data_IF_525414344268
#
_entry.id   IF_525414344268
#
_cell.length_a   1.000
_cell.length_b   1.000
_cell.length_c   1.000
_cell.angle_alpha   90.00
_cell.angle_beta   90.00
_cell.angle_gamma   90.00
#
_symmetry.space_group_name_H-M   'P 1'
#
loop_
_entity.id
_entity.type
_entity.pdbx_description
1 polymer ?
#
# COMPACT_ATOMS: atom_id res chain seq x y z
N UNK A 1 22.97 4.43 11.18
CA UNK A 1 22.79 3.68 9.83
C UNK A 1 23.85 3.70 9.07
N UNK A 2 23.84 3.26 8.96
CA UNK A 2 25.17 3.00 7.81
C UNK A 2 24.18 3.59 6.00
N UNK A 3 24.60 4.19 5.01
CA UNK A 3 23.84 5.17 4.21
C UNK A 3 23.21 3.60 3.14
N UNK A 4 22.55 3.40 2.60
CA UNK A 4 21.72 2.39 2.03
C UNK A 4 21.47 3.00 0.49
N UNK A 5 22.48 2.69 -0.51
CA UNK A 5 22.57 3.42 -1.83
C UNK A 5 21.03 3.23 -2.36
N UNK A 6 20.36 1.81 -2.16
CA UNK A 6 18.83 1.95 -2.90
C UNK A 6 18.06 2.76 -2.17
N UNK A 7 18.04 3.12 -0.83
CA UNK A 7 16.96 4.32 -0.33
C UNK A 7 17.58 5.67 -1.01
N UNK A 8 18.63 5.96 -0.86
CA UNK A 8 18.86 7.43 -1.34
C UNK A 8 18.65 7.61 -3.13
N UNK A 9 18.70 6.89 -3.65
CA UNK A 9 18.74 6.74 -4.93
C UNK A 9 17.06 6.66 -5.42
N UNK A 10 16.41 5.80 -4.33
CA UNK A 10 15.33 5.65 -4.80
C UNK A 10 14.47 7.24 -3.84
N UNK A 11 14.99 7.92 -3.17
CA UNK A 11 14.19 9.41 -2.25
C UNK A 11 14.59 10.09 -3.44
N UNK A 12 15.95 10.15 -4.09
CA UNK A 12 16.72 10.79 -5.20
C UNK A 12 15.27 11.06 -6.40
N UNK A 13 14.90 9.71 -6.50
CA UNK A 13 13.58 9.78 -7.61
C UNK A 13 12.48 10.38 -7.31
N UNK A 14 12.48 10.27 -6.39
CA UNK A 14 11.28 10.29 -5.10
C UNK A 14 10.61 12.17 -5.32
N UNK A 15 11.80 12.51 -5.33
CA UNK A 15 12.13 14.04 -4.53
C UNK A 15 12.19 14.28 -6.26
N UNK A 16 12.15 14.51 -7.31
CA UNK A 16 12.41 14.55 -8.57
C UNK A 16 11.11 14.19 -8.85
N UNK A 17 10.26 13.27 -8.69
CA UNK A 17 8.81 12.79 -9.19
C UNK A 17 8.24 13.99 -8.19
N UNK A 18 8.44 14.63 -7.22
CA UNK A 18 7.43 15.93 -6.35
C UNK A 18 7.82 16.90 -7.52
N UNK A 19 9.07 17.48 -7.91
CA UNK A 19 9.74 18.25 -8.92
C UNK A 19 8.61 18.01 -10.14
N UNK A 20 8.65 17.29 -10.72
CA UNK A 20 7.43 16.92 -11.94
C UNK A 20 6.26 17.36 -11.26
N UNK A 21 5.44 16.91 -10.46
CA UNK A 21 3.67 17.10 -9.83
C UNK A 21 4.01 18.72 -9.51
N UNK A 22 4.71 19.02 -9.08
CA UNK A 22 4.84 20.51 -8.61
C UNK A 22 4.88 21.56 -9.70
N UNK A 23 5.78 21.16 -11.07
CA UNK A 23 6.18 21.66 -11.96
C UNK A 23 4.90 21.57 -13.06
N UNK A 24 3.89 20.64 -13.20
CA UNK A 24 2.97 19.98 -13.92
C UNK A 24 2.14 20.93 -13.40
N UNK A 25 1.54 21.22 -12.28
CA UNK A 25 0.44 21.67 -11.55
C UNK A 25 -1.08 21.03 -11.87
N UNK A 26 -0.81 19.93 -12.33
CA UNK A 26 -2.21 19.59 -12.80
C UNK A 26 -2.50 19.96 -14.68
N UNK A 27 -1.52 19.94 -15.07
CA UNK A 27 -1.91 20.52 -16.43
C UNK A 27 -2.01 19.30 -17.49
N UNK A 28 -1.39 18.59 -17.69
CA UNK A 28 -1.05 16.89 -18.18
C UNK A 28 -2.46 16.33 -17.65
N UNK A 29 -2.04 15.81 -16.25
CA UNK A 29 -3.68 15.62 -15.70
C UNK A 29 -3.95 15.75 -14.74
N UNK A 30 -5.12 15.73 -13.86
CA UNK A 30 -5.51 16.18 -12.75
C UNK A 30 -4.96 15.38 -11.35
N UNK A 31 -3.83 14.72 -11.66
CA UNK A 31 -3.49 14.61 -10.28
C UNK A 31 -2.73 15.43 -9.48
N UNK A 32 -2.60 16.79 -10.13
CA UNK A 32 -2.11 17.39 -8.93
C UNK A 32 -2.79 17.20 -7.57
N UNK A 33 -1.66 17.00 -6.27
CA UNK A 33 -2.53 17.02 -5.42
C UNK A 33 -2.63 18.21 -4.92
N UNK A 34 -3.81 18.65 -4.04
CA UNK A 34 -3.85 19.90 -3.09
C UNK A 34 -2.40 20.41 -2.00
N UNK A 35 -1.75 21.19 -3.03
CA UNK A 35 -0.27 20.50 -2.92
C UNK A 35 0.19 20.74 -1.62
N UNK A 36 -0.59 21.66 -0.41
CA UNK A 36 -0.66 21.26 0.88
C UNK A 36 -0.60 19.87 1.95
N UNK A 37 -2.18 19.42 1.38
CA UNK A 37 -2.53 18.08 2.41
C UNK A 37 -1.91 16.99 1.82
N UNK A 38 -1.41 16.86 0.91
CA UNK A 38 -0.06 15.39 0.20
C UNK A 38 0.77 15.51 0.87
N UNK A 39 1.53 17.00 1.04
CA UNK A 39 2.57 17.16 1.46
C UNK A 39 2.81 17.00 2.66
N UNK A 40 1.73 17.49 3.66
CA UNK A 40 1.70 17.02 5.16
C UNK A 40 1.39 15.71 5.15
N UNK A 41 0.33 15.04 4.70
CA UNK A 41 0.07 12.96 4.84
C UNK A 41 1.63 12.82 4.61
N UNK A 42 2.56 12.72 3.74
CA UNK A 42 4.01 12.31 3.63
C UNK A 42 4.36 12.43 4.60
N UNK A 43 4.30 14.11 5.19
CA UNK A 43 5.69 14.55 6.14
C UNK A 43 5.16 14.20 7.53
N UNK A 44 3.78 13.51 7.34
CA UNK A 44 3.40 12.54 8.75
C UNK A 44 4.04 11.41 8.99
N UNK A 45 4.04 10.76 7.31
CA UNK A 45 4.40 9.57 7.77
C UNK A 45 6.06 9.60 7.78
N UNK A 46 6.91 10.31 7.18
CA UNK A 46 8.10 10.01 7.42
C UNK A 46 8.48 10.16 8.79
N UNK A 47 7.75 11.52 9.63
CA UNK A 47 7.89 11.34 11.15
C UNK A 47 7.40 10.16 12.36
N UNK A 48 6.10 9.45 11.38
CA UNK A 48 5.91 7.96 12.42
C UNK A 48 6.87 6.85 11.93
N UNK A 49 7.43 6.54 10.46
CA UNK A 49 8.54 6.53 10.12
C UNK A 49 9.66 6.65 11.21
N UNK A 50 10.30 7.30 11.27
CA UNK A 50 10.89 7.47 12.56
C UNK A 50 10.74 7.40 13.76
N UNK A 51 9.54 7.54 14.56
CA UNK A 51 9.14 7.33 15.65
C UNK A 51 8.86 5.40 15.62
N UNK A 52 8.57 4.75 14.54
CA UNK A 52 8.66 3.13 14.30
C UNK A 52 9.94 3.02 14.29
N UNK A 53 10.67 3.20 13.88
CA UNK A 53 12.24 2.59 13.51
C UNK A 53 13.04 3.26 15.38
N UNK A 54 12.59 4.18 16.23
CA UNK A 54 13.25 4.41 17.39
C UNK A 54 12.27 3.28 18.19
N UNK A 55 10.73 2.84 18.06
CA UNK A 55 10.13 1.97 18.37
C UNK A 55 10.67 0.51 18.44
N UNK A 56 11.14 0.53 17.53
CA UNK A 56 11.98 -1.21 16.78
C UNK A 56 13.30 -1.13 17.43
N UNK A 57 14.25 -0.47 17.43
CA UNK A 57 15.38 -0.47 18.31
C UNK A 57 15.68 -1.39 18.75
N UNK A 58 14.87 -1.73 19.62
CA UNK A 58 15.15 -3.47 20.44
C UNK A 58 15.19 -4.73 20.04
N UNK A 59 14.34 -4.57 18.50
CA UNK A 59 14.18 -5.73 17.50
C UNK A 59 15.30 -5.78 16.25
N UNK A 60 15.94 -7.24 16.14
CA UNK A 60 16.49 -7.40 15.06
C UNK A 60 15.57 -7.12 13.63
N UNK A 61 15.94 -5.90 12.62
CA UNK A 61 14.67 -6.21 11.71
C UNK A 61 15.21 -7.14 10.87
N UNK A 62 14.07 -8.10 9.72
CA UNK A 62 13.93 -8.76 9.34
C UNK A 62 15.01 -8.34 8.04
N UNK A 63 16.00 -9.52 7.68
CA UNK A 63 16.68 -9.84 6.55
C UNK A 63 17.48 -10.69 6.67
N UNK A 64 18.56 -11.42 5.92
CA UNK A 64 19.33 -12.67 5.85
C UNK A 64 19.53 -13.56 6.69
N UNK A 65 19.80 -12.47 8.21
CA UNK A 65 20.13 -13.17 9.23
C UNK A 65 19.00 -13.89 10.40
N UNK A 66 17.69 -13.72 9.89
CA UNK A 66 16.67 -13.34 10.45
C UNK A 66 16.52 -14.79 11.33
N UNK A 67 16.47 -15.56 10.79
CA UNK A 67 16.73 -17.29 10.78
C UNK A 67 14.87 -17.58 10.32
N UNK A 68 14.50 -16.38 9.58
CA UNK A 68 13.03 -16.71 8.90
C UNK A 68 12.76 -18.06 8.40
N UNK A 69 12.50 -19.29 8.41
CA UNK A 69 12.63 -20.59 7.77
C UNK A 69 11.83 -20.32 5.95
N UNK A 70 12.55 -19.35 5.53
CA UNK A 70 11.83 -19.07 4.20
C UNK A 70 13.32 -20.15 3.16
N UNK A 71 12.54 -20.73 2.16
CA UNK A 71 13.17 -22.34 1.84
C UNK A 71 13.99 -22.18 0.45
N UNK A 72 13.17 -21.20 -0.72
CA UNK A 72 14.15 -20.64 -1.64
C UNK A 72 13.56 -19.16 -2.19
N UNK A 73 13.72 -18.36 -1.55
CA UNK A 73 13.57 -16.85 -1.11
C UNK A 73 13.53 -16.33 -2.81
N UNK A 74 14.40 -16.51 -3.45
CA UNK A 74 14.55 -16.31 -4.86
C UNK A 74 13.45 -16.85 -6.10
N UNK A 75 13.25 -18.03 -6.10
CA UNK A 75 12.06 -18.95 -6.70
C UNK A 75 10.69 -18.14 -6.04
N UNK A 76 10.44 -18.09 -4.73
CA UNK A 76 9.30 -18.02 -4.45
C UNK A 76 9.70 -16.23 -4.67
N UNK A 77 9.85 -15.52 -4.60
CA UNK A 77 9.61 -14.29 -4.96
C UNK A 77 9.43 -13.92 -6.53
N UNK A 78 10.02 -14.59 -7.74
CA UNK A 78 10.33 -14.56 -9.25
C UNK A 78 8.36 -15.34 -8.88
N UNK A 79 8.01 -16.18 -8.24
CA UNK A 79 6.64 -16.95 -8.30
C UNK A 79 5.53 -15.75 -8.07
N UNK A 80 5.75 -14.62 -7.13
CA UNK A 80 4.96 -14.02 -6.15
C UNK A 80 5.10 -12.71 -7.20
N UNK A 81 5.69 -12.36 -8.22
CA UNK A 81 6.11 -11.28 -8.58
C UNK A 81 5.41 -11.72 -10.49
N UNK A 82 5.59 -13.46 -10.81
CA UNK A 82 4.62 -13.32 -11.63
C UNK A 82 3.52 -13.64 -12.11
N UNK A 83 2.84 -14.09 -10.47
CA UNK A 83 1.70 -14.15 -9.76
C UNK A 83 1.27 -12.60 -9.59
N UNK A 84 1.52 -11.82 -9.20
CA UNK A 84 1.02 -10.03 -8.83
C UNK A 84 0.90 -9.48 -10.45
N UNK A 85 1.62 -9.80 -11.88
CA UNK A 85 2.03 -9.77 -13.27
C UNK A 85 0.41 -10.53 -13.62
N UNK A 86 0.08 -11.51 -12.96
CA UNK A 86 -1.22 -12.68 -13.54
C UNK A 86 -2.81 -11.63 -13.63
N UNK A 87 -2.21 -11.04 -11.79
CA UNK A 87 -3.53 -10.23 -11.47
C UNK A 87 -3.84 -9.11 -12.27
N UNK A 88 -2.62 -8.55 -12.20
CA UNK A 88 -2.86 -7.05 -13.40
C UNK A 88 -3.63 -7.61 -14.55
N UNK A 89 -3.03 -8.24 -15.52
CA UNK A 89 -3.69 -9.38 -16.77
C UNK A 89 -4.80 -9.50 -16.61
N UNK A 90 -4.87 -10.46 -15.49
CA UNK A 90 -6.51 -11.39 -15.51
C UNK A 90 -7.92 -9.73 -14.90
N UNK A 91 -7.00 -9.15 -13.91
CA UNK A 91 -8.18 -7.88 -13.65
C UNK A 91 -8.56 -7.16 -14.80
N UNK A 92 -7.27 -6.81 -15.48
CA UNK A 92 -7.71 -5.95 -16.49
C UNK A 92 -9.02 -6.59 -17.62
N UNK A 93 -8.38 -7.90 -17.68
CA UNK A 93 -9.48 -8.45 -18.85
C UNK A 93 -10.97 -8.53 -18.51
N UNK A 94 -10.79 -8.70 -17.05
CA UNK A 94 -12.31 -8.73 -16.26
C UNK A 94 -12.88 -7.11 -15.99
N UNK A 95 -11.90 -5.82 -16.51
CA UNK A 95 -12.57 -4.88 -15.91
C UNK A 95 -12.16 -4.25 -14.37
N UNK A 96 -11.55 -5.30 -13.82
CA UNK A 96 -11.10 -4.73 -12.36
C UNK A 96 -9.69 -4.28 -12.82
N UNK A 97 -9.28 -3.48 -11.93
CA UNK A 97 -7.94 -2.39 -11.37
C UNK A 97 -7.51 -2.59 -9.78
N UNK A 98 -5.90 -2.19 -9.79
CA UNK A 98 -5.96 -2.64 -8.63
C UNK A 98 -6.06 -1.72 -7.28
N UNK A 99 -6.29 -0.32 -7.46
CA UNK A 99 -7.78 0.17 -6.85
C UNK A 99 -8.98 0.25 -7.59
N UNK A 100 -9.73 0.28 -6.46
CA UNK A 100 -11.13 0.76 -7.15
C UNK A 100 -11.02 2.58 -7.49
N UNK A 101 -10.35 3.32 -6.47
CA UNK A 101 -10.26 4.90 -6.70
C UNK A 101 -8.75 4.59 -5.55
N UNK A 102 -8.60 6.40 -5.57
CA UNK A 102 -8.05 7.01 -4.22
C UNK A 102 -8.07 8.39 -4.13
N UNK A 103 -9.08 8.41 -3.76
CA UNK A 103 -9.90 9.72 -3.71
C UNK A 103 -9.23 10.83 -2.83
N UNK A 104 -8.81 10.30 -2.17
CA UNK A 104 -7.85 10.62 -0.85
C UNK A 104 -6.52 11.16 -1.23
N UNK A 105 -5.98 10.92 -2.21
CA UNK A 105 -4.92 11.21 -2.49
C UNK A 105 -4.46 12.29 -3.69
N UNK A 106 -5.49 11.55 -5.01
CA UNK A 106 -5.52 12.73 -5.65
C UNK A 106 -7.17 12.86 -6.41
N UNK A 107 -7.13 14.64 -6.64
CA UNK A 107 -8.35 15.19 -7.69
C UNK A 107 -8.69 14.43 -8.74
N UNK A 108 -8.04 13.76 -9.51
CA UNK A 108 -8.75 12.91 -10.53
C UNK A 108 -9.29 11.94 -9.68
N UNK A 109 -9.17 11.22 -9.27
CA UNK A 109 -9.20 9.83 -8.17
C UNK A 109 -10.44 10.09 -8.00
N UNK A 110 -11.42 11.10 -7.59
CA UNK A 110 -12.84 11.05 -6.98
C UNK A 110 -13.43 11.01 -7.94
N UNK A 111 -12.86 11.80 -9.35
CA UNK A 111 -13.34 11.38 -11.05
C UNK A 111 -13.95 9.66 -11.06
N UNK A 112 -12.69 9.12 -10.79
CA UNK A 112 -12.81 7.41 -10.74
C UNK A 112 -14.17 6.67 -9.82
N UNK A 113 -14.27 7.58 -8.81
CA UNK A 113 -15.91 7.49 -8.09
C UNK A 113 -17.02 6.89 -8.74
N UNK A 114 -17.17 8.18 -9.34
CA UNK A 114 -17.98 8.70 -10.28
C UNK A 114 -18.75 7.66 -11.23
N UNK A 115 -17.60 6.66 -11.79
CA UNK A 115 -17.77 5.82 -12.72
C UNK A 115 -18.16 4.55 -12.07
N UNK A 116 -17.81 4.26 -10.58
CA UNK A 116 -18.36 3.17 -10.01
C UNK A 116 -19.41 2.98 -9.56
N UNK A 117 -19.80 1.21 -9.54
CA UNK A 117 -21.30 0.70 -9.20
C UNK A 117 -21.35 -0.18 -8.37
N UNK A 118 -22.50 -0.32 -7.34
CA UNK A 118 -22.35 -1.26 -5.85
C UNK A 118 -21.29 -2.71 -6.56
N UNK A 119 -22.11 -3.40 -7.70
CA UNK A 119 -21.21 -4.54 -8.30
C UNK A 119 -19.81 -4.42 -8.93
N UNK A 120 -19.47 -3.10 -9.74
CA UNK A 120 -18.12 -3.19 -10.10
C UNK A 120 -17.47 -3.26 -8.51
N UNK A 121 -17.88 -2.62 -7.45
CA UNK A 121 -17.03 -2.32 -5.92
C UNK A 121 -17.26 -3.96 -5.44
N UNK A 122 -18.07 -4.51 -5.14
CA UNK A 122 -17.97 -5.71 -4.77
C UNK A 122 -17.34 -6.53 -5.53
N UNK A 123 -17.54 -6.77 -7.32
CA UNK A 123 -16.57 -7.64 -7.79
C UNK A 123 -15.24 -6.97 -7.96
N UNK A 124 -14.72 -6.09 -7.56
CA UNK A 124 -13.19 -5.69 -7.39
C UNK A 124 -12.71 -6.35 -5.90
N UNK A 125 -13.30 -6.19 -4.97
CA UNK A 125 -13.22 -6.62 -3.59
C UNK A 125 -12.58 -8.45 -3.25
N UNK A 126 -14.39 -8.84 -4.43
CA UNK A 126 -14.42 -10.22 -3.92
C UNK A 126 -13.18 -10.92 -4.97
N UNK A 127 -12.55 -10.32 -5.95
CA UNK A 127 -11.28 -10.43 -6.97
C UNK A 127 -9.98 -10.60 -6.02
N UNK A 128 -9.91 -9.58 -5.96
CA UNK A 128 -8.55 -9.20 -4.44
C UNK A 128 -9.05 -10.22 -3.30
N UNK A 129 -9.78 -10.37 -2.34
CA UNK A 129 -10.12 -11.04 -1.72
C UNK A 129 -9.88 -12.40 -2.01
N UNK A 130 -9.93 -13.13 -3.29
CA UNK A 130 -9.87 -14.76 -3.33
C UNK A 130 -8.89 -14.28 -4.03
N UNK A 131 -8.40 -13.96 -5.01
CA UNK A 131 -7.08 -13.86 -5.80
C UNK A 131 -5.55 -13.58 -4.77
N UNK A 132 -5.51 -12.23 -3.92
CA UNK A 132 -4.62 -11.74 -3.08
C UNK A 132 -4.77 -12.17 -1.82
N UNK A 133 -5.79 -13.01 -1.26
CA UNK A 133 -5.43 -13.72 0.11
C UNK A 133 -5.60 -15.13 -0.10
N UNK A 134 -6.79 -15.40 -0.45
CA UNK A 134 -7.15 -16.77 0.02
C UNK A 134 -6.40 -17.82 -1.17
N UNK A 135 -5.97 -17.48 -2.54
CA UNK A 135 -5.11 -18.61 -3.11
C UNK A 135 -3.54 -18.79 -2.74
N UNK A 136 -2.85 -17.33 -2.31
CA UNK A 136 -1.85 -17.01 -1.37
C UNK A 136 -1.63 -18.09 -0.06
N UNK A 137 -2.42 -17.46 0.12
CA UNK A 137 -2.68 -18.33 1.72
C UNK A 137 -2.66 -20.00 1.68
N UNK A 138 -3.53 -20.34 0.78
CA UNK A 138 -4.07 -21.86 0.27
C UNK A 138 -2.72 -22.68 0.43
N UNK A 139 -1.77 -21.87 -1.06
CA UNK A 139 -0.23 -22.16 -1.62
C UNK A 139 0.20 -22.42 -0.14
N UNK A 140 0.81 -21.12 0.30
CA UNK A 140 1.75 -21.25 1.43
C UNK A 140 1.69 -21.53 3.02
N UNK A 141 0.55 -21.91 3.18
CA UNK A 141 0.15 -22.52 4.48
C UNK A 141 -0.13 -23.63 4.57
N UNK A 142 -1.09 -24.00 3.03
CA UNK A 142 -1.59 -25.36 3.23
C UNK A 142 -0.83 -26.21 1.86
N UNK A 143 -0.23 -25.79 1.03
CA UNK A 143 1.00 -26.60 0.27
C UNK A 143 1.78 -26.19 0.61
N UNK A 144 2.79 -25.18 0.80
CA UNK A 144 4.56 -25.15 1.01
C UNK A 144 4.38 -25.30 2.66
N UNK A 145 2.97 -25.39 3.47
CA UNK A 145 3.59 -25.54 5.11
C UNK A 145 4.08 -24.90 5.99
N UNK A 146 4.07 -23.33 4.90
CA UNK A 146 4.58 -22.26 5.81
C UNK A 146 3.51 -22.08 6.99
N UNK A 147 4.60 -21.54 7.98
CA UNK A 147 3.86 -21.26 9.67
C UNK A 147 3.23 -19.74 9.52
N UNK A 148 2.25 -19.53 9.92
CA UNK A 148 1.69 -18.40 9.91
C UNK A 148 2.43 -17.21 10.72
N UNK A 149 3.76 -17.43 11.26
CA UNK A 149 4.50 -16.86 11.90
C UNK A 149 5.80 -16.45 11.17
N UNK A 150 6.57 -17.57 10.20
CA UNK A 150 6.61 -17.23 9.20
C UNK A 150 6.27 -15.92 8.04
N UNK A 151 5.21 -16.09 7.81
CA UNK A 151 4.42 -14.85 7.27
C UNK A 151 4.03 -13.67 8.03
N UNK A 152 4.27 -13.32 8.62
CA UNK A 152 4.83 -12.44 9.73
C UNK A 152 3.06 -12.38 9.76
N UNK A 153 1.82 -13.27 9.86
CA UNK A 153 0.55 -12.92 10.37
C UNK A 153 0.69 -12.19 11.55
N UNK A 154 1.39 -12.43 13.12
CA UNK A 154 0.84 -12.27 14.25
C UNK A 154 1.22 -10.47 14.59
N UNK A 155 0.04 -10.22 15.10
CA UNK A 155 -0.20 -8.71 15.68
C UNK A 155 1.16 -8.43 16.53
N UNK A 156 1.76 -7.10 16.41
CA UNK A 156 2.95 -7.10 17.25
C UNK A 156 2.23 -7.01 18.87
N UNK A 157 2.61 -7.56 19.55
CA UNK A 157 2.47 -7.53 21.25
C UNK A 157 3.34 -6.27 21.81
N UNK A 158 1.98 -6.00 23.09
CA UNK A 158 3.01 -4.88 23.68
C UNK A 158 2.42 -3.43 23.73
N UNK A 159 2.00 -2.24 24.63
CA UNK A 159 1.49 -1.92 24.85
C UNK A 159 1.76 -0.45 23.65
N UNK A 160 3.43 -0.44 23.86
CA UNK A 160 3.70 0.79 22.82
C UNK A 160 3.81 0.22 21.44
N UNK A 161 3.11 -0.66 21.06
CA UNK A 161 3.03 -1.21 19.15
C UNK A 161 1.35 -0.88 19.29
N UNK A 162 0.43 -0.79 20.29
CA UNK A 162 -0.51 -0.54 20.24
C UNK A 162 -1.08 1.26 20.05
N UNK A 163 -0.37 1.40 21.04
CA UNK A 163 -0.41 3.29 21.40
C UNK A 163 0.10 3.60 19.88
N UNK A 164 1.43 3.35 19.13
CA UNK A 164 1.36 3.47 18.11
C UNK A 164 1.04 3.75 16.45
N UNK A 165 0.22 2.45 16.94
CA UNK A 165 -0.94 1.84 15.41
C UNK A 165 -2.05 2.56 15.96
N UNK A 166 -2.01 3.50 16.98
CA UNK A 166 -3.66 4.09 17.12
C UNK A 166 -3.40 5.38 16.83
N UNK A 167 -2.20 5.88 16.64
CA UNK A 167 -1.31 7.65 16.43
C UNK A 167 -1.43 7.80 15.45
N UNK A 168 -0.39 6.61 14.30
CA UNK A 168 -0.48 6.34 12.86
C UNK A 168 -2.32 6.10 12.39
N UNK A 169 -2.78 5.27 12.86
CA UNK A 169 -4.13 5.10 12.19
C UNK A 169 -4.97 6.67 12.29
N UNK A 170 -4.81 6.58 13.57
CA UNK A 170 -5.96 8.27 13.25
C UNK A 170 -4.72 9.28 12.74
N UNK A 171 -3.76 9.16 12.08
CA UNK A 171 -3.22 10.47 11.40
C UNK A 171 -3.56 9.93 10.05
N UNK A 172 -3.91 9.07 8.93
CA UNK A 172 -4.29 8.82 8.11
C UNK A 172 -5.69 9.42 7.94
N UNK A 173 -6.50 8.83 9.13
CA UNK A 173 -7.93 10.00 8.94
C UNK A 173 -8.19 11.44 8.84
N UNK A 174 -6.79 11.90 9.04
CA UNK A 174 -6.51 13.46 9.36
C UNK A 174 -6.25 13.94 7.95
N UNK A 175 -6.06 13.17 7.25
CA UNK A 175 -5.72 13.44 5.36
C UNK A 175 -7.11 14.01 5.09
N UNK A 176 -8.13 13.39 5.16
CA UNK A 176 -9.63 13.62 4.89
C UNK A 176 -10.08 14.83 5.58
N UNK A 177 -11.33 15.14 4.39
CA UNK A 177 -12.38 15.97 4.92
C UNK A 177 -12.95 15.86 6.20
N UNK A 178 -12.87 16.25 7.58
CA UNK A 178 -13.75 15.86 8.31
C UNK A 178 -15.00 15.65 8.38
N UNK A 179 -15.60 16.58 7.67
CA UNK A 179 -17.36 16.67 7.54
C UNK A 179 -17.65 15.50 6.65
N UNK A 180 -16.51 14.88 5.43
CA UNK A 180 -17.16 13.99 4.74
C UNK A 180 -16.74 12.72 5.29
N UNK A 181 -15.57 12.93 6.77
CA UNK A 181 -14.83 11.35 6.70
C UNK A 181 -15.99 11.23 7.84
N UNK A 182 -16.61 12.20 9.13
CA UNK A 182 -16.92 11.83 10.31
C UNK A 182 -18.31 11.98 10.01
N UNK A 183 -19.02 12.56 8.86
CA UNK A 183 -20.28 12.75 9.21
C UNK A 183 -21.41 11.50 8.64
N UNK A 184 -20.48 10.90 8.19
CA UNK A 184 -20.95 9.69 7.70
C UNK A 184 -21.91 8.98 8.37
N UNK A 185 -22.83 8.24 7.81
CA UNK A 185 -23.55 7.01 8.77
C UNK A 185 -22.51 5.47 9.54
N UNK A 186 -22.84 5.32 10.38
CA UNK A 186 -22.08 3.98 11.12
C UNK A 186 -22.11 2.79 10.02
N UNK A 187 -23.00 2.30 9.31
CA UNK A 187 -22.57 1.59 8.21
C UNK A 187 -22.19 1.76 7.01
N UNK A 188 -21.93 2.97 6.61
CA UNK A 188 -21.30 3.14 5.83
C UNK A 188 -19.34 3.12 5.92
N UNK A 189 -19.05 3.48 7.29
CA UNK A 189 -18.22 2.64 8.07
C UNK A 189 -17.91 1.42 8.08
N UNK A 190 -18.84 0.66 8.30
CA UNK A 190 -19.05 -0.63 8.39
C UNK A 190 -18.77 -1.20 6.65
N UNK A 191 -19.19 -0.72 5.57
CA UNK A 191 -18.92 -1.27 4.70
C UNK A 191 -17.94 -0.78 3.97
N UNK A 192 -17.26 0.44 3.90
CA UNK A 192 -15.97 0.90 3.89
C UNK A 192 -14.82 -0.35 4.48
N UNK A 193 -14.85 -0.86 5.61
CA UNK A 193 -13.92 -1.14 6.57
C UNK A 193 -13.81 -2.88 5.45
N UNK A 194 -14.98 -2.99 5.41
CA UNK A 194 -14.88 -4.82 4.64
C UNK A 194 -14.82 -4.38 3.31
N UNK A 195 -15.24 -3.57 2.59
CA UNK A 195 -14.76 -3.84 1.07
C UNK A 195 -13.42 -3.35 1.07
N UNK A 196 -12.24 -2.54 1.91
CA UNK A 196 -10.73 -2.12 2.04
C UNK A 196 -10.51 -3.10 2.36
N UNK A 197 -10.58 -3.57 3.79
CA UNK A 197 -10.33 -5.30 4.40
C UNK A 197 -10.07 -6.52 3.23
N UNK A 198 -11.20 -6.46 2.43
CA UNK A 198 -11.45 -7.06 1.42
C UNK A 198 -10.37 -6.91 0.21
N UNK A 199 -10.30 -5.77 -0.40
CA UNK A 199 -10.12 -5.49 -1.80
C UNK A 199 -8.53 -4.93 -1.74
N UNK A 200 -8.07 -4.17 -0.40
CA UNK A 200 -7.19 -3.55 -0.45
C UNK A 200 -6.33 -4.36 1.26
N UNK A 201 -6.38 -3.86 1.87
CA UNK A 201 -5.58 -4.20 3.19
C UNK A 201 -5.14 -5.38 3.24
N UNK A 202 -5.92 -6.54 3.22
CA UNK A 202 -5.49 -7.92 3.24
C UNK A 202 -4.72 -8.40 2.02
N UNK A 203 -4.91 -8.23 0.87
CA UNK A 203 -4.16 -8.28 -0.55
C UNK A 203 -2.93 -7.96 -0.51
N UNK A 204 -3.01 -6.58 0.05
CA UNK A 204 -1.40 -6.32 -0.03
C UNK A 204 -0.67 -6.65 1.16
N UNK A 205 -1.20 -6.49 2.44
CA UNK A 205 -0.61 -7.61 3.57
C UNK A 205 -0.17 -8.66 3.18
N UNK A 206 -0.64 -9.62 2.42
CA UNK A 206 -0.47 -11.01 2.36
C UNK A 206 0.49 -11.04 0.80
N UNK A 207 0.35 -10.84 0.07
CA UNK A 207 1.35 -10.49 -1.42
C UNK A 207 2.74 -9.92 -0.81
N UNK A 208 2.49 -8.46 -0.76
CA UNK A 208 3.74 -7.52 -0.66
C UNK A 208 4.24 -7.51 0.53
N UNK A 209 3.29 -7.79 2.07
CA UNK A 209 4.23 -7.66 3.22
C UNK A 209 4.67 -9.01 3.85
N UNK A 210 3.43 -10.26 3.61
CA UNK A 210 3.90 -10.87 4.62
C UNK A 210 4.82 -11.88 3.33
N UNK A 211 4.80 -11.75 1.97
CA UNK A 211 5.30 -12.79 1.08
C UNK A 211 6.25 -12.33 0.90
N UNK A 212 6.26 -10.75 0.08
CA UNK A 212 7.17 -9.77 -1.06
C UNK A 212 8.18 -9.39 0.13
N UNK A 213 8.29 -8.50 0.85
CA UNK A 213 8.77 -8.08 1.27
C UNK A 213 10.34 -8.66 2.13
N UNK A 214 10.00 -10.02 2.92
CA UNK A 214 10.41 -10.95 3.96
C UNK A 214 11.64 -11.29 3.21
N UNK A 215 11.00 -11.78 1.95
CA UNK A 215 12.17 -12.64 1.07
C UNK A 215 12.81 -11.68 0.21
N UNK A 216 12.46 -10.19 -0.58
CA UNK A 216 13.66 -9.22 -0.82
C UNK A 216 14.51 -8.90 0.14
N UNK A 217 13.72 -8.80 1.26
CA UNK A 217 14.87 -8.13 2.44
C UNK A 217 15.81 -9.60 2.68
N UNK A 218 15.34 -11.30 2.52
CA UNK A 218 16.71 -11.91 2.84
C UNK A 218 17.83 -11.45 1.45
N UNK A 219 16.89 -11.57 0.42
CA UNK A 219 17.84 -11.74 -1.13
C UNK A 219 19.03 -10.24 -1.00
N UNK A 220 17.75 -9.33 -0.16
CA UNK A 220 18.72 -7.99 -0.56
C UNK A 220 19.80 -7.66 0.62
N UNK A 221 20.17 -9.12 1.20
CA UNK A 221 20.95 -8.95 2.72
C UNK A 221 20.68 -7.92 3.37
N UNK A 222 19.40 -7.13 3.27
CA UNK A 222 19.32 -5.72 4.21
C UNK A 222 17.88 -5.72 4.35
N UNK A 223 17.42 -5.56 5.96
CA UNK A 223 15.98 -5.06 5.50
C UNK A 223 15.77 -3.71 5.08
N UNK A 224 16.37 -3.05 4.91
CA UNK A 224 15.96 -1.71 4.13
C UNK A 224 16.23 -1.60 2.71
N UNK A 225 16.79 -2.19 2.06
CA UNK A 225 16.94 -3.01 0.77
C UNK A 225 15.68 -3.48 0.12
N UNK A 226 15.13 -4.80 1.36
CA UNK A 226 13.90 -5.37 1.05
C UNK A 226 12.81 -4.43 1.39
N UNK A 227 12.59 -3.14 2.28
CA UNK A 227 11.55 -2.55 2.02
C UNK A 227 11.69 -1.47 0.42
N UNK A 228 12.83 -1.23 0.36
CA UNK A 228 13.03 -0.11 -1.39
C UNK A 228 12.47 -1.06 -2.14
N UNK A 229 12.92 -2.40 -2.34
CA UNK A 229 12.75 -3.58 -3.83
C UNK A 229 11.03 -4.03 -3.55
N UNK A 230 10.28 -3.85 -2.07
CA UNK A 230 8.63 -4.02 -2.05
C UNK A 230 8.01 -3.04 -2.32
N UNK A 231 8.25 -1.68 -2.06
CA UNK A 231 8.12 -0.31 -2.66
C UNK A 231 8.10 -0.13 -4.34
N UNK A 232 9.25 -0.70 -4.59
CA UNK A 232 9.15 -0.56 -5.99
C UNK A 232 8.05 -1.35 -7.13
N UNK A 233 8.27 -2.56 -6.20
CA UNK A 233 6.95 -3.91 -7.01
C UNK A 233 5.83 -3.62 -6.63
N UNK A 234 6.15 -2.49 -5.36
CA UNK A 234 4.52 -1.76 -4.97
C UNK A 234 3.91 -0.94 -6.02
N UNK A 235 4.88 0.07 -6.44
CA UNK A 235 4.23 0.65 -7.28
C UNK A 235 4.29 0.29 -9.01
N UNK A 236 5.03 -0.74 -9.52
CA UNK A 236 4.73 -1.51 -10.72
C UNK A 236 3.57 -2.40 -10.36
N UNK A 237 2.61 -2.58 -9.41
CA UNK A 237 1.44 -2.78 -9.58
C UNK A 237 0.66 -2.19 -9.93
N UNK A 238 0.72 -0.93 -9.94
CA UNK A 238 -0.36 0.07 -10.63
C UNK A 238 -0.24 1.01 -11.83
N UNK A 239 0.65 0.17 -12.41
CA UNK A 239 0.41 1.15 -14.11
C UNK A 239 -0.64 1.24 -14.76
N UNK A 240 -1.81 1.01 -14.13
CA UNK A 240 -3.04 0.97 -14.74
C UNK A 240 -4.34 1.43 -13.89
N UNK A 241 -3.97 2.29 -13.19
CA UNK A 241 -4.49 3.19 -12.45
C UNK A 241 -5.68 3.92 -13.16
N UNK A 242 -6.82 4.39 -12.59
CA UNK A 242 -7.94 5.18 -13.17
C UNK A 242 -7.17 6.20 -13.30
N UNK A 243 -6.46 7.17 -12.58
CA UNK A 243 -6.00 8.62 -12.93
C UNK A 243 -4.88 8.33 -13.58
N UNK A 244 -4.23 6.98 -13.95
CA UNK A 244 -2.99 7.14 -14.86
C UNK A 244 -3.03 7.35 -16.03
N UNK A 245 -2.41 8.05 -17.25
CA UNK A 245 -2.40 8.04 -18.61
C UNK A 245 -1.41 7.95 -19.49
N UNK A 246 -0.96 7.29 -20.30
CA UNK A 246 0.02 7.03 -21.27
C UNK A 246 -0.43 7.57 -22.51
N UNK A 247 -0.49 8.71 -23.11
CA UNK A 247 -0.67 8.61 -24.24
C UNK A 247 -0.20 10.16 -25.42
N UNK A 248 0.57 10.80 -24.09
CA UNK A 248 1.81 12.02 -24.74
C UNK A 248 2.69 11.29 -23.38
N UNK A 249 4.25 11.96 -23.93
CA UNK A 249 5.02 11.60 -22.95
C UNK A 249 5.04 12.59 -21.82
N UNK A 250 4.11 13.72 -21.85
CA UNK A 250 3.80 14.74 -20.40
C UNK A 250 2.79 13.60 -19.22
N UNK A 251 1.89 13.49 -20.23
CA UNK A 251 1.08 11.86 -19.26
C UNK A 251 1.70 11.01 -18.87
N UNK A 252 2.94 10.27 -19.66
CA UNK A 252 3.61 9.59 -19.06
C UNK A 252 4.85 9.95 -18.02
N UNK A 253 5.10 11.20 -18.02
CA UNK A 253 5.91 11.81 -17.09
C UNK A 253 5.06 11.92 -15.64
N UNK A 254 3.92 12.66 -15.87
CA UNK A 254 3.63 12.53 -14.48
C UNK A 254 3.08 11.34 -14.23
N UNK A 255 2.20 10.17 -14.89
CA UNK A 255 2.39 8.96 -14.35
C UNK A 255 3.34 8.35 -13.53
N UNK A 256 4.47 8.39 -14.32
CA UNK A 256 5.53 7.96 -13.41
C UNK A 256 6.10 8.66 -12.21
N UNK A 257 5.94 9.83 -12.14
CA UNK A 257 6.09 10.37 -10.97
C UNK A 257 5.14 9.80 -9.99
N UNK A 258 3.61 10.01 -10.27
CA UNK A 258 2.75 9.29 -8.93
C UNK A 258 3.04 7.94 -8.81
N UNK A 259 3.60 7.11 -9.84
CA UNK A 259 3.77 5.76 -9.01
C UNK A 259 5.06 5.68 -8.10
N UNK A 260 5.99 6.55 -8.66
CA UNK A 260 6.71 6.95 -7.37
C UNK A 260 6.52 7.41 -6.10
N UNK A 261 5.25 7.96 -6.37
CA UNK A 261 4.37 8.38 -5.14
C UNK A 261 4.17 6.83 -4.44
N UNK A 262 3.25 6.35 -5.63
CA UNK A 262 3.13 5.33 -4.51
C UNK A 262 3.76 4.60 -4.50
N UNK A 263 5.00 4.25 -4.62
CA UNK A 263 6.18 3.62 -4.15
C UNK A 263 6.53 3.83 -3.11
N UNK A 264 6.89 5.33 -2.83
CA UNK A 264 7.33 5.91 -1.35
C UNK A 264 6.42 4.86 -0.16
N UNK A 265 5.06 5.42 -0.35
CA UNK A 265 4.42 4.41 0.54
C UNK A 265 4.33 3.16 0.45
N UNK A 266 4.88 2.03 -0.26
CA UNK A 266 4.98 1.02 -0.68
C UNK A 266 6.57 0.85 0.26
N UNK A 267 7.62 1.60 0.59
CA UNK A 267 8.48 1.52 1.25
C UNK A 267 8.20 1.68 2.42
N UNK A 268 7.81 2.51 2.57
CA UNK A 268 6.59 3.01 4.59
C UNK A 268 6.13 1.94 4.82
N UNK A 269 5.44 1.01 4.09
CA UNK A 269 4.96 -0.06 4.37
C UNK A 269 5.93 -1.43 4.45
N UNK A 270 6.82 -1.55 3.71
CA UNK A 270 8.30 -2.24 3.81
C UNK A 270 8.98 -2.06 4.95
N UNK A 271 9.13 -1.08 5.26
CA UNK A 271 9.51 -0.88 6.36
C UNK A 271 8.84 -0.72 7.72
N UNK A 272 7.65 -0.38 7.84
CA UNK A 272 6.89 -0.89 8.91
C UNK A 272 6.82 -2.50 9.37
N UNK A 273 6.89 -3.61 8.04
CA UNK A 273 6.64 -4.78 8.60
C UNK A 273 7.92 -5.25 8.44
N UNK A 274 9.24 -4.80 8.02
CA UNK A 274 10.42 -5.45 8.32
C UNK A 274 10.83 -5.32 9.52
N UNK A 275 10.66 -4.11 9.94
CA UNK A 275 11.33 -3.98 11.50
C UNK A 275 10.56 -4.18 12.93
N UNK A 276 8.71 -4.31 12.62
CA UNK A 276 8.03 -4.58 13.52
C UNK A 276 8.20 -6.21 13.55
N UNK A 277 8.56 -6.81 12.70
CA UNK A 277 8.39 -8.22 12.14
C UNK A 277 6.68 -8.62 12.35
N UNK A 278 5.51 -7.92 11.48
CA UNK A 278 4.13 -7.97 11.55
C UNK A 278 3.75 -7.35 10.56
N UNK A 279 3.01 -8.16 9.47
CA UNK A 279 2.37 -7.66 8.43
C UNK A 279 1.33 -6.45 8.44
N UNK A 280 0.84 -7.08 10.00
CA UNK A 280 -0.55 -5.97 10.09
C UNK A 280 0.18 -4.80 9.99
N UNK A 281 1.09 -3.97 10.65
CA UNK A 281 1.52 -2.86 11.32
C UNK A 281 1.68 -1.59 9.69
N UNK A 282 1.55 -2.37 8.25
CA UNK A 282 1.19 -1.21 7.29
C UNK A 282 -0.23 -0.63 7.48
N UNK A 283 -0.72 -1.33 7.71
CA UNK A 283 -2.39 -1.09 8.16
C UNK A 283 -2.43 0.23 8.65
N UNK A 284 -1.95 0.19 9.58
CA UNK A 284 -2.08 1.66 10.60
C UNK A 284 -1.15 2.60 10.06
N UNK A 285 -0.14 2.20 9.65
CA UNK A 285 0.35 3.49 8.97
C UNK A 285 0.13 4.14 7.40
N UNK A 286 -0.54 3.43 6.87
CA UNK A 286 -0.29 3.77 5.09
C UNK A 286 -1.64 3.44 4.77
N UNK A 287 -2.75 2.41 5.22
CA UNK A 287 -4.35 2.40 4.42
C UNK A 287 -5.30 2.90 5.78
N UNK A 288 -4.87 3.03 6.31
CA UNK A 288 -6.47 3.91 7.46
C UNK A 288 -6.72 5.48 6.23
N UNK A 289 -5.94 6.11 5.53
CA UNK A 289 -6.23 6.91 4.36
C UNK A 289 -7.39 5.94 4.00
N UNK A 290 -7.42 5.17 3.47
CA UNK A 290 -8.97 4.69 2.81
C UNK A 290 -10.25 5.12 3.39
N UNK A 291 -10.19 4.92 4.72
CA UNK A 291 -11.68 5.40 5.54
C UNK A 291 -11.97 6.47 5.14
N UNK A 292 -11.02 7.74 4.76
CA UNK A 292 -11.12 8.99 4.11
C UNK A 292 -12.43 8.41 2.58
N UNK A 293 -12.28 8.01 2.57
CA UNK A 293 -13.30 7.21 1.31
C UNK A 293 -14.74 6.74 1.65
N UNK A 294 -14.95 6.67 2.91
CA UNK A 294 -16.21 6.21 3.41
C UNK A 294 -17.93 7.01 2.97
N UNK A 295 -16.90 8.50 2.76
CA UNK A 295 -18.16 9.08 2.14
C UNK A 295 -18.80 8.83 0.37
N UNK A 296 -17.74 8.04 -0.53
CA UNK A 296 -17.63 7.39 -1.68
C UNK A 296 -18.33 6.12 -1.69
N UNK A 297 -17.85 5.21 -0.55
CA UNK A 297 -18.78 3.96 -0.32
C UNK A 297 -19.97 4.44 0.11
N UNK A 298 -20.55 5.22 0.82
CA UNK A 298 -21.91 5.55 1.73
C UNK A 298 -22.67 6.18 0.18
N UNK A 299 -22.07 6.65 -0.56
CA UNK A 299 -22.90 7.19 -2.12
C UNK A 299 -22.91 6.40 -2.46
N UNK A 300 -22.23 5.21 -3.33
CA UNK A 300 -22.04 4.18 -3.83
C UNK A 300 -23.51 3.82 -3.88
N UNK A 301 -23.59 2.89 -2.69
CA UNK A 301 -24.25 2.13 -2.03
C UNK A 301 -25.61 2.75 -1.76
N UNK A 302 -25.55 3.62 -1.94
CA UNK A 302 -26.95 4.64 -0.98
C UNK A 302 -27.29 4.23 0.19
N UNK A 303 -26.31 4.44 0.77
CA UNK A 303 -26.69 4.25 2.63
C UNK A 303 -26.76 5.57 3.22
N UNK A 304 -27.74 5.30 3.70
CA UNK A 304 -28.31 6.55 4.79
C UNK A 304 -28.13 6.36 6.16
#
# INVERSE_FOLDING_TARGET
MARNPFLLGFLALWLVAWGILIADRGRALPLAPKPVHYLIAESIALVLVAALLRLARDRRPIDHGSGLPIRNPGAECAGVLAYLLLLIVVGRLIGVRAHIASAGMSGGAAVAWQAQTPGSVVRWAIFYFVAGVVVPLAIFLGVRRYRPKTLLLGFPQGGKWIAFCAVAGASGLLAGDPRVTFGQPPAGWGAALLLFTAGTLLPVMILFESLLAPRLAILGRSAMTGAVLSGIAYALFHPFEFYLRWGTPAEAAVSLAWMAQIGFYGVVKGISTLWTGSAWVHIFTTHTVHFTEVGEVTRVFRIR
#
